data_IF_818245969786
#
_entry.id   IF_818245969786
#
_cell.length_a   1.000
_cell.length_b   1.000
_cell.length_c   1.000
_cell.angle_alpha   90.00
_cell.angle_beta   90.00
_cell.angle_gamma   90.00
#
_symmetry.space_group_name_H-M   'P 1'
#
loop_
_entity.id
_entity.type
_entity.pdbx_description
1 polymer ?
#
# COMPACT_ATOMS: atom_id res chain seq x y z
N UNK A 1 23.21 -15.37 -53.34
CA UNK A 1 22.36 -14.28 -52.08
C UNK A 1 22.70 -15.01 -51.08
N UNK A 2 23.58 -14.94 -50.10
CA UNK A 2 23.33 -15.34 -48.85
C UNK A 2 22.82 -14.42 -47.85
N UNK A 3 21.71 -14.79 -46.95
CA UNK A 3 21.09 -14.06 -46.08
C UNK A 3 22.33 -14.08 -44.93
N UNK A 4 22.70 -13.09 -44.39
CA UNK A 4 23.43 -12.94 -43.26
C UNK A 4 22.28 -12.66 -41.97
N UNK A 5 21.47 -13.83 -41.19
CA UNK A 5 21.32 -13.59 -39.91
C UNK A 5 22.22 -12.56 -39.33
N UNK A 6 21.47 -11.73 -38.48
CA UNK A 6 22.06 -10.48 -37.42
C UNK A 6 21.25 -10.64 -36.22
N UNK A 7 21.93 -11.42 -35.13
CA UNK A 7 21.41 -11.83 -33.80
C UNK A 7 21.77 -10.35 -33.06
N UNK A 8 20.45 -9.54 -32.88
CA UNK A 8 20.94 -8.87 -31.95
C UNK A 8 20.52 -9.38 -30.79
N UNK A 9 22.12 -9.85 -30.17
CA UNK A 9 21.84 -9.62 -28.44
C UNK A 9 22.41 -9.02 -27.99
N UNK A 10 21.06 -7.55 -27.62
CA UNK A 10 21.11 -6.54 -26.54
C UNK A 10 21.03 -7.53 -25.56
N UNK A 11 21.97 -7.97 -25.00
CA UNK A 11 22.17 -8.02 -23.52
C UNK A 11 21.99 -6.68 -22.42
N UNK A 12 20.71 -5.87 -22.64
CA UNK A 12 20.66 -5.21 -21.54
C UNK A 12 20.68 -5.44 -20.33
N UNK A 13 21.35 -6.01 -19.45
CA UNK A 13 21.37 -5.96 -17.97
C UNK A 13 21.02 -4.42 -17.84
N UNK A 14 19.85 -3.92 -18.21
CA UNK A 14 19.83 -2.72 -17.51
C UNK A 14 18.75 -3.16 -16.61
N UNK A 15 19.59 -2.92 -14.94
CA UNK A 15 19.04 -3.11 -14.00
C UNK A 15 17.68 -1.77 -13.70
N UNK A 16 16.92 -2.53 -14.03
CA UNK A 16 15.93 -1.39 -13.83
C UNK A 16 15.71 -0.93 -12.20
N UNK A 17 16.76 -0.17 -11.95
CA UNK A 17 16.44 0.59 -10.49
C UNK A 17 14.59 0.95 -10.81
N UNK A 18 13.88 -0.25 -9.91
CA UNK A 18 12.87 0.44 -9.68
C UNK A 18 12.19 1.58 -9.00
N UNK A 19 11.96 2.05 -9.86
CA UNK A 19 11.51 3.81 -9.00
C UNK A 19 10.29 3.45 -8.33
N UNK A 20 11.11 3.44 -7.14
CA UNK A 20 10.14 2.95 -5.84
C UNK A 20 10.64 3.78 -5.00
N UNK A 21 9.70 4.91 -4.63
CA UNK A 21 9.66 5.64 -3.75
C UNK A 21 10.24 5.30 -2.36
N UNK A 22 11.06 6.21 -1.15
CA UNK A 22 11.37 6.26 0.02
C UNK A 22 10.37 5.47 0.97
N UNK A 23 10.03 4.62 1.46
CA UNK A 23 9.32 4.35 2.68
C UNK A 23 8.26 2.83 2.40
N UNK A 24 8.60 2.01 2.00
CA UNK A 24 8.26 0.78 1.49
C UNK A 24 8.76 0.03 2.72
N UNK A 25 7.62 -1.67 2.90
CA UNK A 25 8.39 -2.40 3.31
C UNK A 25 9.75 -3.11 2.86
N UNK A 26 11.04 -3.18 3.95
CA UNK A 26 12.20 -3.71 3.76
C UNK A 26 11.75 -5.25 2.81
N UNK A 27 11.71 -6.00 3.90
CA UNK A 27 11.64 -7.37 3.17
C UNK A 27 9.40 -8.01 2.76
N UNK A 28 9.22 -7.27 1.23
CA UNK A 28 8.07 -7.60 0.79
C UNK A 28 7.60 -8.83 0.67
N UNK A 29 8.77 -10.23 1.16
CA UNK A 29 7.90 -11.06 0.47
C UNK A 29 7.47 -11.90 2.46
N UNK A 30 8.03 -11.54 3.46
CA UNK A 30 7.36 -11.84 4.69
C UNK A 30 6.25 -10.73 5.27
N UNK A 31 5.57 -10.28 4.11
CA UNK A 31 4.10 -9.61 4.51
C UNK A 31 2.99 -10.62 4.52
N UNK A 32 2.04 -10.76 5.40
CA UNK A 32 1.07 -11.38 5.73
C UNK A 32 -0.12 -11.57 3.82
N UNK A 33 -0.53 -13.01 3.91
CA UNK A 33 -1.25 -12.61 2.64
C UNK A 33 -2.75 -13.02 3.17
N UNK A 34 -2.71 -12.77 4.23
CA UNK A 34 -4.31 -12.33 5.30
C UNK A 34 -4.58 -11.39 5.05
N UNK A 35 -6.05 -11.08 5.63
CA UNK A 35 -6.55 -9.97 5.17
C UNK A 35 -6.03 -8.65 6.32
N UNK A 36 -6.34 -8.01 6.01
CA UNK A 36 -5.83 -6.29 7.26
C UNK A 36 -6.54 -6.43 7.75
N UNK A 37 -6.21 -6.46 8.87
CA UNK A 37 -6.55 -6.92 10.88
C UNK A 37 -7.14 -5.27 11.06
N UNK A 38 -8.41 -4.75 10.31
CA UNK A 38 -8.74 -3.33 10.78
C UNK A 38 -9.77 -3.04 11.73
N UNK A 39 -9.64 -4.37 12.93
CA UNK A 39 -10.08 -4.45 14.15
C UNK A 39 -9.47 -3.92 15.36
N UNK A 40 -8.04 -3.90 14.86
CA UNK A 40 -6.92 -3.08 15.85
C UNK A 40 -6.62 -2.12 15.59
N UNK A 41 -7.07 -0.91 14.61
CA UNK A 41 -7.35 0.21 14.66
C UNK A 41 -8.48 0.82 15.93
N UNK A 42 -7.90 1.66 15.98
CA UNK A 42 -9.11 2.96 17.05
C UNK A 42 -10.71 2.69 16.13
N UNK A 43 -11.47 2.75 17.21
CA UNK A 43 -13.42 3.08 16.72
C UNK A 43 -13.11 4.00 15.19
N UNK A 44 -12.76 5.36 15.45
CA UNK A 44 -12.92 6.46 15.04
C UNK A 44 -12.22 5.95 13.59
N UNK A 45 -11.49 5.76 13.21
CA UNK A 45 -10.76 4.85 12.08
C UNK A 45 -11.26 3.58 11.40
N UNK A 46 -11.62 2.63 12.32
CA UNK A 46 -12.64 1.47 12.08
C UNK A 46 -14.02 2.27 11.46
N UNK A 47 -14.24 3.24 11.80
CA UNK A 47 -15.61 4.00 10.94
C UNK A 47 -15.12 4.35 10.17
N UNK A 48 -14.36 5.82 9.93
CA UNK A 48 -13.83 6.06 8.63
C UNK A 48 -13.56 5.02 7.56
N UNK A 49 -12.91 4.16 7.65
CA UNK A 49 -12.36 3.17 6.37
C UNK A 49 -13.49 2.47 6.12
N UNK A 50 -14.69 1.97 6.53
CA UNK A 50 -15.75 1.49 6.29
C UNK A 50 -16.72 2.35 5.46
N UNK A 51 -17.03 3.80 6.08
CA UNK A 51 -17.79 4.93 5.36
C UNK A 51 -17.05 5.88 3.98
N UNK A 52 -15.61 5.61 3.65
CA UNK A 52 -15.03 5.45 2.49
C UNK A 52 -14.39 4.49 1.86
N UNK A 53 -15.10 3.46 1.89
CA UNK A 53 -14.43 2.19 1.42
C UNK A 53 -14.45 2.38 0.00
N UNK A 54 -16.33 3.14 -0.36
CA UNK A 54 -16.21 3.22 -1.68
C UNK A 54 -15.59 3.80 -2.87
N UNK A 55 -14.71 4.49 -2.00
CA UNK A 55 -13.40 5.43 -2.79
C UNK A 55 -12.53 4.34 -2.98
N UNK A 56 -11.90 3.46 -2.27
CA UNK A 56 -10.88 2.63 -2.58
C UNK A 56 -11.23 1.36 -2.79
N UNK A 57 -11.58 1.18 -4.66
CA UNK A 57 -11.01 -0.14 -5.56
C UNK A 57 -9.92 -0.61 -4.96
N UNK A 58 -9.99 -1.94 -4.50
CA UNK A 58 -10.95 -3.21 -5.10
C UNK A 58 -12.02 -3.49 -3.61
N UNK A 59 -11.42 -2.83 -2.51
CA UNK A 59 -12.24 -3.34 -1.53
C UNK A 59 -11.53 -3.30 0.12
N UNK A 60 -11.39 -2.32 1.08
CA UNK A 60 -10.36 -2.89 2.14
C UNK A 60 -10.58 -4.04 3.02
N UNK A 61 -11.89 -4.31 3.13
CA UNK A 61 -12.29 -5.69 3.57
C UNK A 61 -11.90 -6.46 3.13
N UNK A 62 -11.55 -6.68 1.97
CA UNK A 62 -10.91 -7.66 0.68
C UNK A 62 -9.52 -7.75 0.34
N UNK A 63 -8.65 -6.36 0.41
CA UNK A 63 -7.28 -6.82 0.42
C UNK A 63 -6.30 -7.52 1.59
N UNK A 64 -5.58 -7.88 0.90
CA UNK A 64 -4.62 -8.86 2.11
C UNK A 64 -3.49 -7.54 2.34
N UNK A 65 -3.03 -7.56 3.63
CA UNK A 65 -1.58 -7.02 4.10
C UNK A 65 -0.77 -6.73 2.67
N UNK A 66 0.25 -7.71 2.13
CA UNK A 66 0.81 -7.50 1.04
C UNK A 66 0.51 -6.17 -0.15
N UNK A 67 -0.50 -7.02 -0.24
CA UNK A 67 -1.12 -5.68 -1.46
C UNK A 67 -1.65 -4.14 -0.90
N UNK A 68 -1.86 -4.00 0.25
CA UNK A 68 -2.05 -2.80 0.67
C UNK A 68 -0.92 -1.88 1.14
N UNK A 69 0.25 -2.93 1.68
CA UNK A 69 1.33 -2.06 2.25
C UNK A 69 2.56 -1.68 0.70
N UNK A 70 2.30 -2.47 -0.46
CA UNK A 70 3.24 -2.29 -1.50
C UNK A 70 2.31 -1.26 -2.24
N UNK A 71 0.67 -0.76 -2.18
CA UNK A 71 0.66 -0.07 -2.77
C UNK A 71 0.46 -0.05 -4.09
N UNK A 72 0.38 -0.98 -5.36
CA UNK A 72 1.12 -1.12 -6.38
C UNK A 72 0.51 -0.47 -7.30
N UNK A 73 -1.07 0.13 -7.33
CA UNK A 73 -2.10 0.87 -8.02
C UNK A 73 -2.34 2.33 -7.63
N UNK A 74 -1.35 3.09 -6.63
CA UNK A 74 -1.78 4.50 -5.43
C UNK A 74 -3.07 4.29 -5.23
N UNK A 75 -3.85 3.51 -5.29
CA UNK A 75 -5.19 3.58 -4.76
C UNK A 75 -5.26 3.67 -3.12
N UNK A 76 -4.24 3.42 -2.66
CA UNK A 76 -3.86 3.18 -0.98
C UNK A 76 -3.86 5.21 -0.96
N UNK A 77 -2.86 5.30 -1.58
CA UNK A 77 -2.24 6.43 -1.19
C UNK A 77 -3.41 8.22 -1.74
N UNK A 78 -3.93 7.59 -2.82
CA UNK A 78 -5.47 8.56 -3.24
C UNK A 78 -6.23 8.78 -2.44
N UNK A 79 -6.96 7.29 -1.48
CA UNK A 79 -7.63 7.35 -0.45
C UNK A 79 -7.49 7.55 0.85
N UNK A 80 -6.26 7.71 1.43
CA UNK A 80 -6.01 7.83 2.47
C UNK A 80 -5.11 9.29 2.39
N UNK A 81 -4.63 10.43 1.27
CA UNK A 81 -4.61 11.54 1.06
C UNK A 81 -5.63 12.04 1.11
N UNK A 82 -7.13 11.66 0.50
CA UNK A 82 -8.49 12.55 0.24
C UNK A 82 -9.33 12.16 1.91
N UNK A 83 -10.12 11.27 1.24
CA UNK A 83 -12.03 11.29 1.54
C UNK A 83 -11.71 10.36 2.83
N UNK A 84 -10.21 9.56 3.08
CA UNK A 84 -9.86 8.76 4.78
C UNK A 84 -9.57 10.14 5.51
N UNK A 85 -8.39 10.67 4.67
CA UNK A 85 -7.76 11.77 6.06
C UNK A 85 -8.90 12.87 6.05
N UNK A 86 -9.80 13.05 5.55
CA UNK A 86 -10.94 14.12 5.54
C UNK A 86 -12.14 13.83 6.74
N UNK A 87 -11.95 12.39 6.70
CA UNK A 87 -13.19 11.56 7.37
C UNK A 87 -11.78 11.42 8.78
N UNK A 88 -11.11 10.96 9.17
CA UNK A 88 -10.21 10.73 10.30
C UNK A 88 -9.90 12.10 11.08
N UNK A 89 -9.67 13.24 10.16
CA UNK A 89 -9.24 14.49 10.68
C UNK A 89 -10.69 14.96 11.36
N UNK A 90 -11.88 14.71 11.34
CA UNK A 90 -13.13 15.09 11.66
C UNK A 90 -13.43 13.87 13.19
N UNK A 91 -13.69 12.88 12.92
CA UNK A 91 -13.98 11.57 13.95
C UNK A 91 -12.89 11.66 14.08
N UNK A 92 -11.67 11.64 14.67
CA UNK A 92 -10.74 11.16 15.23
C UNK A 92 -9.45 12.01 16.00
N UNK A 93 -9.46 12.01 17.13
CA UNK A 93 -8.09 12.09 18.05
C UNK A 93 -6.88 12.18 17.89
N UNK A 94 -5.64 13.19 18.06
CA UNK A 94 -4.65 13.17 17.56
C UNK A 94 -3.74 11.66 17.85
N UNK A 95 -4.27 11.36 19.05
CA UNK A 95 -3.58 10.27 19.85
C UNK A 95 -4.11 8.34 19.03
N UNK A 96 -5.45 8.92 18.68
CA UNK A 96 -5.46 7.90 17.91
C UNK A 96 -5.42 7.92 16.24
N UNK A 97 -4.46 8.97 15.97
CA UNK A 97 -3.71 9.13 14.74
C UNK A 97 -2.19 9.00 14.62
N UNK A 98 -1.77 8.60 15.74
CA UNK A 98 -0.57 8.16 16.10
C UNK A 98 -0.53 6.56 16.82
N UNK A 99 -1.93 6.15 16.87
CA UNK A 99 -1.92 4.50 17.42
C UNK A 99 -2.10 4.35 15.56
N UNK A 100 -3.35 4.90 15.28
CA UNK A 100 -2.94 4.37 13.64
C UNK A 100 -1.73 4.07 12.38
N UNK A 101 -0.92 5.40 12.73
CA UNK A 101 0.01 5.16 12.40
C UNK A 101 1.35 4.11 12.98
N UNK A 102 1.18 3.63 13.77
CA UNK A 102 2.01 2.86 14.35
C UNK A 102 1.51 1.34 14.58
N UNK A 103 0.58 1.61 14.26
CA UNK A 103 -0.31 0.54 13.56
C UNK A 103 -0.12 -0.14 12.23
N UNK A 104 -0.06 0.98 11.49
CA UNK A 104 0.80 0.96 9.79
C UNK A 104 2.15 0.37 9.85
N UNK A 105 3.00 1.10 10.47
CA UNK A 105 4.21 0.82 10.46
C UNK A 105 4.42 -0.85 10.55
N UNK A 106 3.83 -1.14 12.06
CA UNK A 106 3.77 -2.93 12.22
C UNK A 106 3.23 -3.96 11.39
N UNK A 107 1.99 -3.63 10.76
CA UNK A 107 1.36 -4.31 9.51
C UNK A 107 2.43 -4.54 8.38
N UNK A 108 2.90 -3.43 8.28
CA UNK A 108 3.32 -3.04 6.83
C UNK A 108 5.47 -3.37 6.61
N UNK A 109 5.95 -3.94 8.12
CA UNK A 109 7.06 -3.97 8.35
C UNK A 109 8.42 -2.59 7.98
N UNK A 110 7.64 -1.65 8.63
CA UNK A 110 8.20 -0.20 7.80
C UNK A 110 9.10 0.53 8.99
N UNK A 111 8.84 -0.37 10.34
CA UNK A 111 9.79 -0.03 11.42
C UNK A 111 11.39 -0.47 11.06
#
# INVERSE_FOLDING_TARGET
MKSTTIIFAILSRLSIVKAGEPGGPKDPDSLSRGPVPLHELPECWQGCLQSENHWYPPNINKVNVYDFCMDTGLHLRFWSQHSLATCTAGACSKEEAYKAQDWYFDICHLN
#
